data_IF_926649819429
#
_entry.id   IF_926649819429
#
_cell.length_a   1.000
_cell.length_b   1.000
_cell.length_c   1.000
_cell.angle_alpha   90.00
_cell.angle_beta   90.00
_cell.angle_gamma   90.00
#
_symmetry.space_group_name_H-M   'P 1'
#
loop_
_entity.id
_entity.type
_entity.pdbx_description
1 polymer ?
#
# COMPACT_ATOMS: atom_id res chain seq x y z
N UNK A 1 -1.63 -17.31 5.34
CA UNK A 1 -0.67 -15.73 4.30
C UNK A 1 0.97 -16.21 4.90
N UNK A 2 1.47 -16.31 3.89
CA UNK A 2 3.18 -16.03 3.64
C UNK A 2 3.77 -14.97 4.44
N UNK A 3 4.48 -14.85 5.83
CA UNK A 3 5.05 -13.94 6.42
C UNK A 3 5.34 -12.84 5.45
N UNK A 4 5.80 -11.38 5.66
CA UNK A 4 6.16 -10.63 4.79
C UNK A 4 7.17 -10.31 5.68
N UNK A 5 8.56 -10.38 4.72
CA UNK A 5 10.14 -10.47 4.81
C UNK A 5 10.47 -8.91 5.94
N UNK A 6 11.35 -8.93 6.65
CA UNK A 6 11.74 -7.53 7.18
C UNK A 6 12.05 -7.01 7.19
N UNK A 7 12.54 -7.00 5.96
CA UNK A 7 13.11 -5.58 5.15
C UNK A 7 12.19 -4.93 4.44
N UNK A 8 11.10 -6.03 3.99
CA UNK A 8 10.13 -4.96 3.56
C UNK A 8 9.01 -4.41 4.39
N UNK A 9 8.92 -4.93 5.68
CA UNK A 9 8.32 -4.66 6.81
C UNK A 9 8.50 -3.54 7.14
N UNK A 10 10.14 -3.30 7.17
CA UNK A 10 10.97 -1.54 7.79
C UNK A 10 10.30 -0.75 6.67
N UNK A 11 10.51 -1.12 5.18
CA UNK A 11 10.16 -0.06 3.88
C UNK A 11 8.83 0.12 4.60
N UNK A 12 8.14 -0.59 4.52
CA UNK A 12 6.82 -0.01 4.33
C UNK A 12 6.37 0.95 5.81
N UNK A 13 6.95 0.20 6.78
CA UNK A 13 6.75 1.19 7.77
C UNK A 13 7.73 2.73 7.80
N UNK A 14 8.66 2.78 7.51
CA UNK A 14 9.49 3.73 7.35
C UNK A 14 8.75 4.97 6.11
N UNK A 15 7.87 4.54 5.19
CA UNK A 15 7.41 5.33 4.31
C UNK A 15 6.07 5.30 4.74
N UNK A 16 5.56 6.78 3.95
CA UNK A 16 3.84 6.59 4.35
C UNK A 16 3.46 7.33 3.31
N UNK A 17 3.45 7.14 2.28
CA UNK A 17 3.15 7.80 1.04
C UNK A 17 2.75 6.97 -0.57
N UNK A 18 1.56 6.20 -0.99
CA UNK A 18 2.05 5.36 -1.59
C UNK A 18 1.53 6.54 -3.23
N UNK A 19 1.49 5.37 -4.17
CA UNK A 19 0.90 5.97 -5.61
C UNK A 19 0.26 4.54 -6.01
N UNK A 20 -1.13 5.07 -5.99
CA UNK A 20 -2.12 3.97 -6.27
C UNK A 20 -3.02 3.96 -8.04
N UNK A 21 -2.60 2.90 -8.98
CA UNK A 21 -3.10 3.03 -9.75
C UNK A 21 -4.49 2.25 -10.06
N UNK A 22 -4.92 2.75 -10.60
CA UNK A 22 -6.60 2.28 -10.37
C UNK A 22 -7.34 1.68 -12.35
N UNK A 23 -8.21 0.85 -12.66
CA UNK A 23 -8.69 1.06 -13.47
C UNK A 23 -9.99 0.07 -13.16
N UNK A 24 -11.04 1.08 -14.31
CA UNK A 24 -12.19 0.13 -14.87
C UNK A 24 -12.62 0.81 -16.22
N UNK A 25 -14.16 0.81 -16.36
CA UNK A 25 -14.26 0.60 -17.40
C UNK A 25 -14.10 2.20 -18.53
N UNK A 26 -13.81 3.14 -17.37
CA UNK A 26 -13.22 4.80 -17.83
C UNK A 26 -11.70 4.79 -18.27
N UNK A 27 -11.27 3.71 -17.88
CA UNK A 27 -9.59 3.39 -18.06
C UNK A 27 -8.78 3.70 -17.17
N UNK A 28 -7.40 4.56 -16.86
CA UNK A 28 -6.50 3.77 -15.85
C UNK A 28 -7.27 4.85 -15.34
N UNK A 29 -6.27 5.23 -13.75
CA UNK A 29 -5.76 6.37 -12.86
C UNK A 29 -4.92 6.42 -12.22
N UNK A 30 -4.58 7.30 -11.31
CA UNK A 30 -3.55 7.25 -10.52
C UNK A 30 -3.78 8.12 -9.53
N UNK A 31 -3.41 7.68 -8.24
CA UNK A 31 -3.38 8.89 -7.16
C UNK A 31 -2.28 8.84 -5.64
N UNK A 32 -2.04 9.55 -5.06
CA UNK A 32 -1.15 9.82 -4.03
C UNK A 32 -2.08 9.29 -3.26
N UNK A 33 -2.02 8.82 -2.06
CA UNK A 33 -2.57 8.65 -0.25
C UNK A 33 -1.39 8.08 0.38
N UNK A 34 -1.61 9.08 1.66
CA UNK A 34 -1.14 8.81 3.01
C UNK A 34 -1.60 6.97 3.16
N UNK A 35 -0.78 6.33 3.90
CA UNK A 35 -1.08 5.17 4.61
C UNK A 35 -0.41 4.26 5.37
N UNK A 36 -0.91 3.48 6.26
CA UNK A 36 -0.66 2.88 7.53
C UNK A 36 -0.98 1.36 7.53
N UNK A 37 0.20 0.61 7.87
CA UNK A 37 0.45 -0.50 8.14
C UNK A 37 -0.38 -1.03 8.91
N UNK A 38 -0.70 -2.39 8.48
CA UNK A 38 -1.90 -3.78 9.21
C UNK A 38 -0.81 -4.70 8.94
N UNK A 39 0.56 -4.71 9.09
CA UNK A 39 1.31 -5.97 8.64
C UNK A 39 0.85 -7.68 9.16
N UNK A 40 0.07 -7.41 10.26
CA UNK A 40 -0.45 -8.72 10.35
C UNK A 40 -1.44 -9.38 9.78
N UNK A 41 -2.43 -8.60 9.55
CA UNK A 41 -3.07 -8.95 8.19
C UNK A 41 -2.78 -8.91 6.93
N UNK A 42 -1.31 -8.37 6.68
CA UNK A 42 -0.83 -8.02 5.02
C UNK A 42 -1.73 -7.37 4.62
N UNK A 43 -2.08 -5.92 4.56
CA UNK A 43 -2.51 -5.21 4.12
C UNK A 43 -2.49 -3.34 4.45
N UNK A 44 -2.09 -2.36 3.83
CA UNK A 44 -2.34 -1.10 4.02
C UNK A 44 -3.66 -0.30 4.18
N UNK A 45 -3.93 0.40 5.00
CA UNK A 45 -5.04 1.46 4.82
C UNK A 45 -4.74 2.46 4.75
N UNK A 46 -5.68 3.09 3.55
CA UNK A 46 -5.89 4.34 3.11
C UNK A 46 -6.96 5.19 3.61
N UNK A 47 -7.05 6.18 3.73
CA UNK A 47 -8.37 6.92 3.78
C UNK A 47 -8.36 8.26 2.49
N UNK A 48 -9.44 7.27 1.92
CA UNK A 48 -9.96 8.59 0.48
C UNK A 48 -11.43 7.96 0.45
N UNK A 49 -12.14 9.37 0.38
CA UNK A 49 -13.36 9.51 -0.23
C UNK A 49 -13.78 8.32 -1.52
N UNK A 50 -14.90 8.01 -1.65
CA UNK A 50 -15.82 7.61 -2.48
C UNK A 50 -15.75 8.48 -3.35
N UNK A 51 -16.29 9.85 -3.73
CA UNK A 51 -16.35 11.08 -3.96
C UNK A 51 -15.08 11.11 -5.34
N UNK A 52 -13.98 10.59 -4.82
CA UNK A 52 -13.08 10.68 -5.84
C UNK A 52 -13.16 9.51 -7.16
N UNK A 53 -12.25 10.43 -8.26
CA UNK A 53 -12.65 9.06 -9.42
C UNK A 53 -11.68 7.85 -8.74
N UNK A 54 -10.36 8.16 -8.05
CA UNK A 54 -10.00 6.33 -7.81
C UNK A 54 -10.68 5.77 -6.90
N UNK A 55 -11.65 6.46 -5.77
CA UNK A 55 -12.15 5.69 -4.83
C UNK A 55 -13.59 5.08 -5.98
N UNK A 56 -14.02 5.80 -6.89
CA UNK A 56 -15.13 5.19 -7.58
C UNK A 56 -14.67 4.26 -8.01
N UNK A 57 -13.52 3.91 -8.82
CA UNK A 57 -13.02 3.26 -9.94
C UNK A 57 -12.72 2.21 -9.13
N UNK A 58 -12.44 2.31 -7.82
CA UNK A 58 -12.01 0.81 -6.40
C UNK A 58 -13.41 0.11 -6.12
N UNK A 59 -14.33 1.12 -6.32
CA UNK A 59 -15.57 0.68 -6.19
C UNK A 59 -16.03 -0.35 -7.01
N UNK A 60 -15.55 0.27 -8.30
CA UNK A 60 -16.34 -1.11 -9.63
C UNK A 60 -15.13 -1.98 -10.12
N UNK A 61 -13.96 -2.00 -9.73
CA UNK A 61 -12.64 -3.03 -9.68
C UNK A 61 -11.88 -2.97 -8.85
N UNK A 62 -11.82 -3.99 -7.87
CA UNK A 62 -10.95 -3.84 -6.62
C UNK A 62 -9.53 -4.44 -6.93
N UNK A 63 -9.39 -4.86 -8.00
CA UNK A 63 -7.85 -5.21 -8.22
C UNK A 63 -7.45 -3.62 -9.26
N UNK A 64 -6.26 -3.34 -7.50
CA UNK A 64 -5.70 -2.51 -7.78
C UNK A 64 -4.30 -2.37 -7.97
N UNK A 65 -3.05 -2.15 -8.14
CA UNK A 65 -1.40 -1.90 -8.22
C UNK A 65 -0.72 -0.40 -7.74
N UNK A 66 -0.03 -0.12 -7.14
CA UNK A 66 0.88 0.73 -6.77
C UNK A 66 2.23 0.45 -6.28
N UNK A 67 2.75 1.84 -6.17
CA UNK A 67 4.12 1.89 -5.77
C UNK A 67 4.31 2.89 -4.44
N UNK A 68 5.63 2.21 -3.84
CA UNK A 68 5.86 3.07 -2.42
C UNK A 68 7.91 3.28 -3.13
N UNK A 69 7.52 4.77 -3.15
CA UNK A 69 9.29 4.91 -3.37
C UNK A 69 9.39 6.51 -2.48
N UNK A 70 10.47 6.87 -2.18
CA UNK A 70 10.85 8.08 -1.79
C UNK A 70 11.47 8.79 -2.77
N UNK A 71 12.19 9.94 -2.19
CA UNK A 71 12.55 11.29 -2.79
C UNK A 71 13.93 10.95 -3.07
N UNK A 72 15.13 10.15 -3.08
CA UNK A 72 16.56 9.69 -2.89
C UNK A 72 16.97 11.04 -4.04
N UNK A 73 18.32 11.79 -3.45
CA UNK A 73 18.69 12.96 -4.16
C UNK A 73 20.08 12.18 -4.99
N UNK A 74 20.32 10.66 -4.36
CA UNK A 74 21.32 9.99 -5.21
C UNK A 74 20.65 8.83 -5.57
N UNK A 75 21.15 8.01 -6.96
CA UNK A 75 20.69 7.07 -7.30
C UNK A 75 21.14 5.62 -6.66
N UNK A 76 22.13 5.86 -5.82
CA UNK A 76 21.76 4.55 -5.35
C UNK A 76 21.48 4.33 -3.77
N UNK A 77 21.06 5.14 -3.51
CA UNK A 77 19.94 5.20 -2.38
C UNK A 77 18.35 5.17 -2.63
N UNK A 78 18.13 4.76 -4.31
CA UNK A 78 16.97 4.48 -4.50
C UNK A 78 16.63 3.24 -4.33
N UNK A 79 15.71 2.68 -3.80
CA UNK A 79 14.69 1.52 -3.27
C UNK A 79 13.36 1.88 -3.37
N UNK A 80 12.66 1.18 -3.39
CA UNK A 80 10.85 1.46 -3.94
C UNK A 80 10.22 -0.31 -3.94
N UNK A 81 8.91 -0.04 -3.40
CA UNK A 81 8.15 -1.43 -3.40
C UNK A 81 7.07 -1.01 -4.41
N UNK A 82 6.97 -2.27 -5.49
CA UNK A 82 6.06 -2.56 -6.68
C UNK A 82 4.63 -3.49 -5.69
N UNK A 83 3.25 -2.95 -5.82
CA UNK A 83 2.00 -4.30 -5.04
C UNK A 83 1.29 -4.09 -6.03
N UNK A 84 1.01 -5.02 -5.94
CA UNK A 84 -1.35 -5.50 -6.13
C UNK A 84 -1.28 -5.50 -5.27
N UNK A 85 -2.82 -5.72 -5.33
CA UNK A 85 -3.97 -5.35 -3.94
C UNK A 85 -4.94 -5.70 -4.69
N UNK A 86 -6.00 -6.21 -3.65
CA UNK A 86 -7.58 -5.98 -3.78
C UNK A 86 -7.93 -4.81 -2.25
N UNK A 87 -8.44 -3.79 -3.28
CA UNK A 87 -9.31 -2.73 -2.34
C UNK A 87 -10.44 -2.96 -1.87
N UNK A 88 -10.83 -2.70 -0.38
CA UNK A 88 -12.02 -3.48 0.32
C UNK A 88 -12.58 -1.63 0.89
N UNK A 89 -13.37 -1.17 0.30
CA UNK A 89 -14.19 -0.27 1.72
C UNK A 89 -14.29 -0.77 2.59
N UNK A 90 -14.23 -0.21 3.77
CA UNK A 90 -14.42 -0.64 5.25
C UNK A 90 -15.88 -0.15 6.02
N UNK A 91 -16.56 -0.87 6.70
CA UNK A 91 -17.37 -0.83 7.53
C UNK A 91 -17.72 -1.05 9.09
N UNK A 92 -18.18 -0.27 9.78
CA UNK A 92 -18.73 -0.74 11.02
C UNK A 92 -17.11 -1.12 12.00
N UNK A 93 -17.11 -1.86 13.07
CA UNK A 93 -16.19 -2.30 13.39
C UNK A 93 -14.79 -2.49 12.72
N UNK A 94 -14.82 -3.15 11.52
CA UNK A 94 -13.65 -2.48 10.57
C UNK A 94 -12.87 -1.81 10.23
N UNK A 95 -13.88 -0.67 9.94
CA UNK A 95 -13.90 0.55 9.74
C UNK A 95 -13.03 1.37 10.54
N UNK A 96 -13.75 0.68 11.91
CA UNK A 96 -13.39 1.58 13.48
C UNK A 96 -11.87 1.13 13.83
N UNK A 97 -11.35 -0.46 13.70
CA UNK A 97 -10.32 -0.82 13.84
C UNK A 97 -8.43 -0.29 12.84
N UNK A 98 -9.53 -0.12 11.82
CA UNK A 98 -8.81 0.39 10.50
C UNK A 98 -8.66 1.64 11.12
N UNK A 99 -9.63 2.59 11.16
CA UNK A 99 -9.05 4.29 11.62
C UNK A 99 -8.15 4.32 12.60
N UNK A 100 -8.31 3.51 13.73
CA UNK A 100 -7.53 3.26 14.82
C UNK A 100 -6.18 3.02 14.52
N UNK A 101 -5.81 2.00 13.59
CA UNK A 101 -4.16 1.65 13.15
C UNK A 101 -3.74 2.68 12.46
N UNK A 102 -4.58 3.76 10.97
CA UNK A 102 -4.05 4.82 10.38
C UNK A 102 -3.89 6.05 11.71
N UNK A 103 -4.88 6.26 12.74
CA UNK A 103 -4.35 7.37 13.34
C UNK A 103 -3.65 7.22 14.26
N UNK A 104 -2.94 6.13 14.13
CA UNK A 104 -1.61 5.77 15.47
C UNK A 104 -0.52 6.64 14.54
N UNK A 105 -0.42 6.55 13.06
CA UNK A 105 0.36 6.82 12.16
C UNK A 105 0.36 8.02 11.83
N UNK A 106 -0.94 8.35 11.41
CA UNK A 106 -1.26 10.04 11.03
C UNK A 106 -2.48 10.44 11.80
N UNK A 107 -2.17 11.13 13.36
CA UNK A 107 -3.18 11.83 14.21
C UNK A 107 -4.04 12.04 13.61
N UNK A 108 -3.64 13.09 12.70
CA UNK A 108 -4.78 14.08 12.17
C UNK A 108 -6.21 13.18 11.44
N UNK A 109 -6.22 12.16 11.16
CA UNK A 109 -7.39 11.46 10.95
C UNK A 109 -8.37 11.60 11.57
N UNK A 110 -8.07 11.69 12.99
CA UNK A 110 -9.21 11.65 14.16
C UNK A 110 -9.57 12.35 14.04
N UNK A 111 -9.31 14.27 13.76
CA UNK A 111 -10.39 15.45 13.48
C UNK A 111 -10.86 15.02 11.86
N UNK A 112 -10.49 14.90 10.48
CA UNK A 112 -11.24 14.80 9.63
C UNK A 112 -11.20 13.22 9.05
N UNK A 113 -12.64 12.91 9.32
CA UNK A 113 -12.90 10.84 9.02
C UNK A 113 -12.99 11.55 7.10
N UNK A 114 -13.05 9.89 6.93
CA UNK A 114 -13.44 9.94 5.65
C UNK A 114 -13.84 8.53 5.39
N UNK A 115 -13.61 8.17 4.16
CA UNK A 115 -13.77 6.63 3.61
C UNK A 115 -12.87 6.12 3.85
N UNK A 116 -12.70 4.93 4.32
CA UNK A 116 -11.47 4.08 4.70
C UNK A 116 -11.23 2.72 4.27
N UNK A 117 -10.25 2.67 3.35
CA UNK A 117 -10.05 1.03 2.77
C UNK A 117 -9.00 0.20 3.32
N UNK A 118 -9.19 -1.22 3.15
CA UNK A 118 -7.78 -2.21 3.05
C UNK A 118 -7.59 -2.28 1.73
N UNK A 119 -6.50 -2.18 1.51
CA UNK A 119 -5.27 -2.63 0.53
C UNK A 119 -5.04 -3.89 0.53
N UNK A 120 -5.63 -5.43 0.43
CA UNK A 120 -4.90 -6.57 0.92
C UNK A 120 -4.16 -6.86 0.13
N UNK A 121 -2.61 -6.85 0.21
CA UNK A 121 -1.45 -6.74 -0.33
C UNK A 121 -2.10 -8.80 -0.67
N UNK A 122 -1.54 -8.63 -1.87
CA UNK A 122 -1.41 -9.88 -3.20
C UNK A 122 0.17 -9.92 -3.12
N UNK A 123 0.79 -9.23 -4.22
CA UNK A 123 2.53 -9.34 -4.77
C UNK A 123 3.39 -7.95 -4.37
N UNK A 124 4.19 -8.33 -3.72
CA UNK A 124 5.14 -7.21 -3.44
C UNK A 124 6.37 -7.58 -4.18
N UNK A 125 6.87 -6.71 -4.82
CA UNK A 125 8.40 -6.75 -5.61
C UNK A 125 9.09 -5.32 -4.68
N UNK A 126 10.28 -5.73 -3.84
CA UNK A 126 11.13 -4.99 -3.52
C UNK A 126 12.15 -4.70 -3.92
N UNK A 127 12.53 -3.60 -4.66
CA UNK A 127 14.50 -3.13 -5.34
C UNK A 127 15.18 -2.28 -4.27
N UNK A 128 16.27 -3.00 -4.02
CA UNK A 128 17.00 -2.09 -3.54
C UNK A 128 18.31 -1.95 -4.16
N UNK A 129 18.89 -0.76 -4.27
CA UNK A 129 20.26 -0.49 -4.74
C UNK A 129 21.11 -0.22 -3.61
N UNK A 130 21.18 -0.87 -2.71
CA UNK A 130 21.96 -0.30 -1.41
C UNK A 130 23.63 -1.25 -1.69
N UNK A 131 23.45 -1.98 -2.81
CA UNK A 131 24.99 -2.22 -3.47
C UNK A 131 24.98 -2.31 -4.71
N UNK A 132 26.23 -2.87 -5.00
CA UNK A 132 26.68 -2.49 -6.64
C UNK A 132 25.62 -3.00 -7.80
N UNK A 133 24.81 -4.07 -7.11
CA UNK A 133 23.69 -4.49 -7.98
C UNK A 133 22.16 -4.58 -7.30
N UNK A 134 21.41 -4.02 -8.17
CA UNK A 134 20.25 -4.19 -7.30
C UNK A 134 19.21 -5.66 -7.01
N UNK A 135 19.24 -5.62 -5.63
CA UNK A 135 18.37 -6.95 -5.53
C UNK A 135 17.35 -6.66 -5.11
N UNK A 136 16.62 -7.43 -5.42
CA UNK A 136 14.72 -7.83 -5.42
C UNK A 136 14.64 -8.83 -4.91
N UNK A 137 13.22 -8.69 -4.00
CA UNK A 137 12.59 -9.81 -2.94
C UNK A 137 11.33 -9.68 -3.43
N UNK A 138 10.66 -10.76 -3.76
CA UNK A 138 9.16 -10.72 -4.06
C UNK A 138 8.30 -11.54 -2.91
N UNK A 139 7.56 -11.57 -3.20
CA UNK A 139 6.56 -12.02 -2.04
C UNK A 139 5.06 -11.78 -2.83
N UNK A 140 4.48 -13.20 -2.24
CA UNK A 140 3.19 -14.02 -2.35
C UNK A 140 2.52 -13.95 -1.28
N UNK A 141 1.22 -13.10 -1.19
CA UNK A 141 0.37 -14.14 -0.52
C UNK A 141 0.17 -15.11 0.10
N UNK A 142 -0.19 -16.15 -0.88
CA UNK A 142 -0.22 -17.35 -0.67
C UNK A 142 0.83 -18.24 -1.32
N UNK A 143 2.15 -17.78 -1.21
CA UNK A 143 3.21 -18.30 -1.80
C UNK A 143 4.07 -18.53 -1.44
N UNK A 144 5.63 -18.56 -1.90
CA UNK A 144 7.04 -18.45 -1.88
C UNK A 144 7.54 -17.35 -1.91
N UNK A 145 8.86 -16.81 -0.82
CA UNK A 145 9.33 -15.48 -0.64
C UNK A 145 10.32 -15.79 -1.87
N UNK A 146 10.67 -14.97 -2.85
CA UNK A 146 11.76 -15.60 -3.59
C UNK A 146 12.81 -14.14 -3.61
N UNK A 147 13.76 -14.46 -3.48
CA UNK A 147 14.88 -12.90 -3.18
C UNK A 147 16.32 -13.58 -4.40
N UNK A 148 16.62 -12.69 -5.50
CA UNK A 148 17.43 -12.72 -6.52
C UNK A 148 18.30 -12.31 -5.52
#
# INVERSE_FOLDING_TARGET
MTPIPSKIAEFLQRHHVLSLAVQDAQGLWAASCFYACDLAAGQLIVLTSLKTRHGQQMSQSPVVAGTISGQPEHWRDICGLQFTASAQLLAGADADAALECFAERHPIARLKRTDIWALRLQQLKYTSNDYLFAQKTHWQRDGQVEAD
#
